data_IF_713531105560
#
_entry.id   IF_713531105560
#
_cell.length_a   1.000
_cell.length_b   1.000
_cell.length_c   1.000
_cell.angle_alpha   90.00
_cell.angle_beta   90.00
_cell.angle_gamma   90.00
#
_symmetry.space_group_name_H-M   'P 1'
#
loop_
_entity.id
_entity.type
_entity.pdbx_description
1 polymer ?
#
# COMPACT_ATOMS: atom_id res chain seq x y z
N UNK A 1 15.41 -11.79 2.78
CA UNK A 1 15.04 -11.67 4.00
C UNK A 1 13.79 -10.68 4.18
N UNK A 2 12.97 -11.32 5.35
CA UNK A 2 11.77 -11.59 5.57
C UNK A 2 11.56 -10.31 6.41
N UNK A 3 10.54 -8.90 6.21
CA UNK A 3 10.50 -8.14 7.35
C UNK A 3 9.37 -8.80 8.41
N UNK A 4 9.31 -9.73 9.47
CA UNK A 4 8.22 -10.04 9.49
C UNK A 4 7.92 -8.99 10.82
N UNK A 5 6.75 -7.90 10.17
CA UNK A 5 5.95 -7.21 11.63
C UNK A 5 4.16 -7.77 10.89
N UNK A 6 4.22 -7.81 11.96
CA UNK A 6 2.64 -8.82 12.33
C UNK A 6 1.71 -7.79 11.53
N UNK A 7 1.50 -8.23 10.45
CA UNK A 7 -0.12 -7.68 10.34
C UNK A 7 -1.40 -7.57 10.92
N UNK A 8 -1.29 -6.68 11.77
CA UNK A 8 -2.61 -6.18 11.91
C UNK A 8 -3.77 -5.47 11.35
N UNK A 9 -4.73 -6.34 10.53
CA UNK A 9 -5.21 -5.82 9.87
C UNK A 9 -6.42 -4.37 10.97
N UNK A 10 -5.97 -3.33 10.78
CA UNK A 10 -7.23 -1.73 10.89
C UNK A 10 -6.85 -1.06 10.70
N UNK A 11 -7.23 -0.37 9.80
CA UNK A 11 -7.53 1.33 9.22
C UNK A 11 -7.20 2.14 10.87
N UNK A 12 -5.84 2.68 11.09
CA UNK A 12 -5.75 3.20 12.04
C UNK A 12 -4.81 4.70 11.77
N UNK A 13 -5.17 6.10 11.27
CA UNK A 13 -4.66 6.90 10.81
C UNK A 13 -3.35 7.49 11.69
N UNK A 14 -3.19 6.79 12.86
CA UNK A 14 -2.02 6.63 13.90
C UNK A 14 -1.00 6.17 13.55
N UNK A 15 -0.86 4.92 12.54
CA UNK A 15 0.93 4.27 11.99
C UNK A 15 1.27 5.17 11.28
N UNK A 16 1.01 6.06 10.41
CA UNK A 16 1.29 6.85 9.96
C UNK A 16 2.49 8.06 10.67
N UNK A 17 2.36 8.47 11.70
CA UNK A 17 3.02 9.28 12.49
C UNK A 17 4.41 8.90 12.70
N UNK A 18 4.21 7.21 13.27
CA UNK A 18 5.68 6.34 13.94
C UNK A 18 6.49 6.24 12.93
N UNK A 19 6.08 5.62 11.67
CA UNK A 19 7.37 5.17 10.77
C UNK A 19 7.39 6.47 9.83
N UNK A 20 7.33 7.37 10.37
CA UNK A 20 7.49 8.87 9.05
C UNK A 20 7.90 10.32 10.10
N UNK A 21 9.06 10.78 9.66
CA UNK A 21 9.41 12.15 10.09
C UNK A 21 9.36 12.56 8.96
N UNK A 22 9.23 14.32 9.15
CA UNK A 22 8.36 14.95 8.46
C UNK A 22 10.31 16.16 8.59
N UNK A 23 10.69 16.02 7.70
CA UNK A 23 12.11 16.98 7.01
C UNK A 23 11.72 18.77 6.94
N UNK A 24 12.80 18.98 7.30
CA UNK A 24 12.71 20.71 7.16
C UNK A 24 12.63 21.07 5.47
N UNK A 25 13.25 20.73 4.94
CA UNK A 25 12.69 20.74 3.11
C UNK A 25 11.46 20.23 2.61
N UNK A 26 10.72 20.58 3.91
CA UNK A 26 9.35 19.62 2.89
C UNK A 26 9.21 17.99 2.80
N UNK A 27 9.78 17.10 2.72
CA UNK A 27 10.12 16.11 2.44
C UNK A 27 9.56 15.51 4.01
N UNK A 28 9.53 14.45 3.54
CA UNK A 28 9.17 12.90 5.01
C UNK A 28 9.76 11.84 4.80
N UNK A 29 10.73 11.52 5.73
CA UNK A 29 11.43 10.21 6.26
C UNK A 29 10.66 9.27 6.13
N UNK A 30 10.80 8.03 5.63
CA UNK A 30 10.51 6.84 5.85
C UNK A 30 11.35 6.29 7.02
N UNK A 31 11.40 5.88 8.51
CA UNK A 31 12.15 5.28 9.13
C UNK A 31 11.99 3.50 9.06
N UNK A 32 11.35 2.96 8.05
CA UNK A 32 11.25 1.92 7.73
C UNK A 32 12.39 1.56 7.14
N UNK A 33 12.37 2.35 6.20
CA UNK A 33 13.63 2.21 4.93
C UNK A 33 14.60 3.70 4.77
N UNK A 34 14.47 4.54 5.37
CA UNK A 34 15.00 5.69 5.43
C UNK A 34 15.28 6.26 3.95
N UNK A 35 14.22 6.42 2.98
CA UNK A 35 13.93 7.26 2.08
C UNK A 35 13.35 8.42 2.72
N UNK A 36 13.71 9.49 1.94
CA UNK A 36 12.94 10.94 1.88
C UNK A 36 12.08 10.99 1.13
N UNK A 37 10.57 11.19 0.88
CA UNK A 37 9.12 11.05 0.13
C UNK A 37 8.29 11.58 0.48
N UNK A 38 7.47 12.98 -0.96
CA UNK A 38 7.02 13.57 -0.94
C UNK A 38 5.62 12.99 -0.41
N UNK A 39 5.07 12.13 -0.45
CA UNK A 39 3.61 11.16 -0.70
C UNK A 39 4.15 10.14 0.49
N UNK A 40 3.54 10.19 1.53
CA UNK A 40 3.52 9.08 2.99
C UNK A 40 2.68 8.42 2.43
N UNK A 41 1.45 9.01 2.32
CA UNK A 41 0.43 7.27 2.26
C UNK A 41 0.35 6.70 0.87
N UNK A 42 1.23 7.51 -0.39
CA UNK A 42 1.74 6.03 -1.34
C UNK A 42 2.79 5.88 -1.08
N UNK A 43 3.74 6.06 -0.43
CA UNK A 43 4.92 5.44 -0.01
C UNK A 43 4.79 4.24 0.91
N UNK A 44 3.41 4.56 2.29
CA UNK A 44 3.10 3.37 2.62
C UNK A 44 2.87 1.82 2.06
N UNK A 45 2.33 2.20 0.90
CA UNK A 45 1.60 0.74 0.22
C UNK A 45 3.04 -0.03 -0.53
N UNK A 46 4.07 0.54 -0.64
CA UNK A 46 5.39 -0.08 -0.52
C UNK A 46 6.00 -1.08 0.61
N UNK A 47 5.65 -0.63 1.44
CA UNK A 47 5.57 -1.83 2.53
C UNK A 47 4.65 -2.25 3.25
N UNK A 48 3.22 -1.65 3.06
CA UNK A 48 1.79 -2.90 3.04
C UNK A 48 2.12 -3.75 1.70
N UNK A 49 2.37 -4.92 1.72
CA UNK A 49 2.62 -5.99 0.97
C UNK A 49 0.85 -6.06 0.57
N UNK A 50 -0.22 -5.47 1.00
CA UNK A 50 -1.83 -5.59 0.34
C UNK A 50 -2.01 -5.50 -1.04
N UNK A 51 -1.10 -7.04 -1.88
CA UNK A 51 -1.19 -7.01 -3.08
C UNK A 51 -3.18 -7.20 -3.16
N UNK A 52 -3.49 -6.52 -3.96
CA UNK A 52 -4.81 -6.96 -4.33
C UNK A 52 -5.18 -8.14 -4.96
N UNK A 53 -5.19 -9.18 -4.74
CA UNK A 53 -5.62 -10.35 -5.41
C UNK A 53 -7.14 -10.25 -6.40
N UNK A 54 -7.09 -11.01 -7.92
CA UNK A 54 -8.18 -10.92 -8.07
C UNK A 54 -8.87 -12.29 -7.41
N UNK A 55 -10.70 -11.98 -7.27
CA UNK A 55 -10.88 -13.49 -7.11
C UNK A 55 -11.45 -14.55 -8.23
N UNK A 56 -11.10 -13.80 -9.51
CA UNK A 56 -11.83 -14.68 -10.72
C UNK A 56 -10.52 -15.31 -11.54
N UNK A 57 -9.54 -14.67 -11.35
CA UNK A 57 -8.22 -15.40 -11.98
C UNK A 57 -6.92 -15.39 -11.10
N UNK A 58 -6.96 -15.46 -9.89
CA UNK A 58 -6.12 -14.96 -9.00
C UNK A 58 -4.50 -14.26 -9.17
N UNK A 59 -5.01 -13.47 -10.19
CA UNK A 59 -3.45 -12.56 -10.36
C UNK A 59 -3.60 -11.31 -9.32
N UNK A 60 -1.72 -11.13 -8.73
CA UNK A 60 -1.85 -10.41 -7.79
C UNK A 60 -2.05 -8.34 -8.95
N UNK A 61 -2.68 -7.52 -7.91
CA UNK A 61 -2.36 -6.29 -8.76
C UNK A 61 -1.28 -5.81 -7.23
N UNK A 62 -0.34 -4.81 -7.67
CA UNK A 62 0.25 -4.04 -6.52
C UNK A 62 -0.67 -2.75 -5.22
N UNK A 63 -1.70 -2.52 -6.37
CA UNK A 63 -2.72 -1.48 -5.65
C UNK A 63 -3.89 -2.37 -5.35
N UNK A 64 -4.98 -1.92 -4.46
CA UNK A 64 -6.34 -1.74 -4.89
C UNK A 64 -7.30 -1.38 -6.08
N UNK A 65 -6.53 -0.06 -6.34
CA UNK A 65 -7.33 0.82 -7.52
C UNK A 65 -7.14 0.34 -8.84
N UNK A 66 -5.98 -0.53 -9.12
CA UNK A 66 -5.73 -1.39 -10.07
C UNK A 66 -6.32 -2.67 -9.99
N UNK A 67 -6.62 -3.49 -9.33
CA UNK A 67 -7.79 -4.49 -9.16
C UNK A 67 -8.71 -4.09 -9.55
N UNK A 68 -9.54 -2.95 -9.18
CA UNK A 68 -10.77 -2.24 -9.42
C UNK A 68 -11.12 -2.32 -11.25
N UNK A 69 -9.81 -1.46 -11.16
CA UNK A 69 -9.89 -1.17 -13.07
C UNK A 69 -9.88 -2.57 -13.82
N UNK A 70 -8.90 -3.79 -12.94
CA UNK A 70 -8.59 -4.98 -13.79
C UNK A 70 -10.01 -5.86 -13.82
N UNK A 71 -10.57 -5.74 -12.88
CA UNK A 71 -11.86 -6.26 -12.54
C UNK A 71 -12.91 -5.68 -14.01
N UNK A 72 -12.78 -4.48 -13.87
CA UNK A 72 -13.85 -4.05 -15.03
C UNK A 72 -13.55 -4.06 -16.53
N UNK A 73 -12.00 -4.20 -17.10
CA UNK A 73 -12.02 -4.93 -17.90
C UNK A 73 -11.58 -6.29 -18.78
N UNK A 74 -11.34 -6.82 -17.71
CA UNK A 74 -10.78 -8.65 -17.51
C UNK A 74 -12.26 -9.25 -16.83
N UNK A 75 -13.30 -8.86 -16.49
CA UNK A 75 -14.09 -9.54 -15.60
C UNK A 75 -15.40 -8.69 -15.46
N UNK A 76 -16.02 -7.95 -17.15
CA UNK A 76 -17.13 -7.23 -17.07
C UNK A 76 -18.53 -7.75 -16.75
N UNK A 77 -18.40 -9.11 -16.51
CA UNK A 77 -19.65 -9.73 -16.44
C UNK A 77 -19.61 -10.21 -14.68
N UNK A 78 -18.65 -10.35 -14.23
CA UNK A 78 -17.99 -10.08 -12.57
C UNK A 78 -18.85 -9.14 -11.33
N UNK A 79 -20.15 -9.03 -11.27
CA UNK A 79 -20.13 -8.05 -9.80
C UNK A 79 -19.32 -7.86 -9.17
N UNK A 80 -18.60 -6.60 -8.85
CA UNK A 80 -17.75 -5.77 -8.16
C UNK A 80 -18.20 -5.86 -6.54
#
# INVERSE_FOLDING_TARGET
>A
MFCGVAQTSSTNELSHKLFFERLPNGLIMCKICGRAVSHMKNHFTTHSNEKAQCPVCFVYRSRPDNLKRHMKTAHPDYPL
#
